data_IF_988190495280
#
_entry.id   IF_988190495280
#
_cell.length_a   1.000
_cell.length_b   1.000
_cell.length_c   1.000
_cell.angle_alpha   90.00
_cell.angle_beta   90.00
_cell.angle_gamma   90.00
#
_symmetry.space_group_name_H-M   'P 1'
#
loop_
_entity.id
_entity.type
_entity.pdbx_description
1 polymer ?
#
# COMPACT_ATOMS: atom_id res chain seq x y z
N UNK A 1 1.89 15.23 -13.48
CA UNK A 1 0.62 14.03 -12.85
C UNK A 1 0.76 13.77 -11.78
N UNK A 2 1.78 13.10 -11.38
CA UNK A 2 2.31 12.31 -10.38
C UNK A 2 2.29 12.83 -9.06
N UNK A 3 2.70 14.31 -8.80
CA UNK A 3 3.23 15.13 -7.92
C UNK A 3 1.08 15.39 -7.48
N UNK A 4 0.70 15.65 -8.65
CA UNK A 4 -0.64 15.86 -8.03
C UNK A 4 -1.65 14.76 -7.30
N UNK A 5 -1.63 13.66 -7.66
CA UNK A 5 -1.77 12.13 -7.11
C UNK A 5 -1.19 11.94 -5.69
N UNK A 6 -0.03 12.59 -5.24
CA UNK A 6 0.42 12.36 -4.50
C UNK A 6 1.60 11.14 -4.31
N UNK A 7 1.83 10.49 -5.86
CA UNK A 7 2.56 9.57 -5.62
C UNK A 7 4.33 10.05 -6.03
N UNK A 8 4.83 8.80 -5.30
CA UNK A 8 6.53 9.15 -4.50
C UNK A 8 7.37 8.89 -5.62
N UNK A 9 7.54 9.68 -6.70
CA UNK A 9 8.34 8.69 -7.84
C UNK A 9 9.52 8.61 -7.82
N UNK A 10 10.05 9.15 -7.10
CA UNK A 10 11.57 9.05 -6.20
C UNK A 10 11.66 7.83 -5.85
N UNK A 11 10.44 7.21 -4.91
CA UNK A 11 10.84 6.07 -3.68
C UNK A 11 9.93 4.76 -4.70
N UNK A 12 9.63 4.74 -5.70
CA UNK A 12 8.94 4.19 -6.62
C UNK A 12 9.58 3.41 -8.20
N UNK A 13 10.10 4.44 -8.66
CA UNK A 13 10.77 4.59 -9.97
C UNK A 13 9.70 4.89 -11.00
N UNK A 14 10.08 5.58 -11.80
CA UNK A 14 9.45 5.94 -13.01
C UNK A 14 8.36 4.80 -13.17
N UNK A 15 8.40 3.86 -13.96
CA UNK A 15 7.65 2.63 -14.26
C UNK A 15 5.95 2.49 -13.24
N UNK A 16 6.88 1.78 -12.13
CA UNK A 16 5.81 1.89 -10.80
C UNK A 16 5.06 2.69 -10.69
N UNK A 17 5.52 4.50 -10.54
CA UNK A 17 4.92 5.22 -10.17
C UNK A 17 3.65 5.68 -11.16
N UNK A 18 3.89 5.49 -12.69
CA UNK A 18 2.82 5.26 -13.49
C UNK A 18 1.74 4.73 -13.45
N UNK A 19 2.33 3.16 -13.14
CA UNK A 19 1.20 1.96 -12.47
C UNK A 19 0.49 2.61 -11.23
N UNK A 20 1.11 3.32 -10.34
CA UNK A 20 0.31 3.56 -8.83
C UNK A 20 -0.40 4.47 -9.76
N UNK A 21 -0.45 5.75 -10.52
CA UNK A 21 -0.82 6.68 -10.62
C UNK A 21 -2.05 6.25 -11.63
N UNK A 22 -1.91 5.35 -12.49
CA UNK A 22 -2.86 5.00 -12.90
C UNK A 22 -4.17 4.34 -12.38
N UNK A 23 -3.41 3.42 -10.57
CA UNK A 23 -4.30 2.61 -10.46
C UNK A 23 -5.15 3.98 -9.28
N UNK A 24 -4.47 4.84 -8.99
CA UNK A 24 -5.47 6.46 -7.75
C UNK A 24 -6.05 6.87 -9.11
N UNK A 25 -6.18 6.65 -10.34
CA UNK A 25 -7.02 7.54 -11.10
C UNK A 25 -8.22 6.57 -11.14
N UNK A 26 -8.32 5.65 -11.24
CA UNK A 26 -9.35 4.13 -11.23
C UNK A 26 -10.22 4.11 -10.20
N UNK A 27 -9.16 4.26 -9.26
CA UNK A 27 -10.19 4.28 -7.53
C UNK A 27 -10.73 5.62 -7.15
N UNK A 28 -10.14 7.12 -8.34
CA UNK A 28 -11.16 7.99 -7.72
C UNK A 28 -12.22 7.94 -8.38
N UNK A 29 -12.80 6.97 -9.86
CA UNK A 29 -13.25 6.88 -10.38
C UNK A 29 -14.64 5.57 -10.10
N UNK A 30 -14.29 4.91 -8.86
CA UNK A 30 -15.04 4.08 -8.34
C UNK A 30 -16.34 4.81 -7.79
N UNK A 31 -17.50 4.11 -7.52
CA UNK A 31 -18.53 4.24 -6.22
C UNK A 31 -18.21 3.48 -4.91
N UNK A 32 -18.41 3.40 -3.52
CA UNK A 32 -18.76 3.52 -2.60
C UNK A 32 -18.06 1.98 -2.91
N UNK A 33 -19.61 1.11 -3.26
CA UNK A 33 -19.68 -0.16 -3.30
C UNK A 33 -18.31 -1.06 -4.47
N UNK A 34 -18.40 -0.02 -5.19
CA UNK A 34 -16.89 -0.53 -5.74
C UNK A 34 -15.47 -0.33 -5.10
N UNK A 35 -15.44 0.56 -4.17
CA UNK A 35 -14.10 0.46 -3.77
C UNK A 35 -14.35 -1.22 -2.23
N UNK A 36 -15.72 -0.93 -2.04
CA UNK A 36 -15.94 -2.07 -1.24
C UNK A 36 -15.39 -3.76 -1.27
N UNK A 37 -16.07 -3.50 -2.87
CA UNK A 37 -15.47 -5.04 -3.44
C UNK A 37 -14.24 -4.94 -3.46
N UNK A 38 -13.32 -4.22 -4.05
CA UNK A 38 -11.94 -3.96 -4.09
C UNK A 38 -11.07 -4.53 -2.60
N UNK A 39 -12.06 -3.97 -1.93
CA UNK A 39 -11.12 -4.37 -0.49
C UNK A 39 -11.56 -5.97 -0.25
N UNK A 40 -12.63 -6.56 -0.44
CA UNK A 40 -12.92 -8.08 -0.28
C UNK A 40 -11.90 -8.81 -1.31
N UNK A 41 -11.60 -8.53 -2.30
CA UNK A 41 -10.80 -8.90 -3.46
C UNK A 41 -9.42 -9.21 -3.06
N UNK A 42 -9.13 -7.71 -2.23
CA UNK A 42 -7.29 -8.11 -1.22
C UNK A 42 -7.33 -8.67 -0.26
N UNK A 43 -8.31 -8.96 0.08
CA UNK A 43 -8.37 -9.43 1.90
C UNK A 43 -8.12 -8.43 2.33
N UNK A 44 -8.47 -7.26 2.54
CA UNK A 44 -8.17 -6.41 3.68
C UNK A 44 -9.33 -5.98 4.60
N UNK A 45 -8.94 -5.74 5.78
CA UNK A 45 -10.20 -6.03 6.67
C UNK A 45 -11.37 -5.11 6.29
N UNK A 46 -12.15 -4.99 6.96
CA UNK A 46 -13.82 -4.12 6.68
C UNK A 46 -13.67 -3.18 7.41
N UNK A 47 -13.40 -1.52 6.64
CA UNK A 47 -13.53 -0.36 7.55
C UNK A 47 -14.71 0.29 7.31
N UNK A 48 -15.88 -0.14 6.65
CA UNK A 48 -16.87 0.27 6.34
C UNK A 48 -17.59 0.63 5.45
N UNK A 49 -18.19 1.02 5.22
CA UNK A 49 -19.12 1.30 3.30
C UNK A 49 -18.94 2.68 2.64
N UNK A 50 -18.27 3.85 3.41
CA UNK A 50 -18.09 4.74 3.24
C UNK A 50 -17.00 5.45 2.30
N UNK A 51 -17.45 5.72 1.06
CA UNK A 51 -16.11 6.15 0.13
C UNK A 51 -15.09 7.11 0.48
N UNK A 52 -15.07 8.12 1.40
CA UNK A 52 -14.14 9.14 2.20
C UNK A 52 -13.62 8.07 3.32
N UNK A 53 -13.40 7.09 3.50
CA UNK A 53 -12.91 6.13 4.51
C UNK A 53 -12.44 5.29 3.74
N UNK A 54 -13.10 4.74 2.63
CA UNK A 54 -12.54 3.18 1.73
C UNK A 54 -11.65 3.82 1.00
N UNK A 55 -11.56 5.37 0.26
CA UNK A 55 -10.62 5.47 -1.04
C UNK A 55 -9.02 5.81 -0.23
N UNK A 56 -9.23 6.71 0.49
CA UNK A 56 -7.59 6.97 0.90
C UNK A 56 -6.77 5.79 1.71
N UNK A 57 -7.60 4.79 2.04
CA UNK A 57 -7.50 3.35 1.97
C UNK A 57 -6.79 2.44 1.45
N UNK A 58 -7.74 2.12 0.53
CA UNK A 58 -7.24 1.19 -0.99
C UNK A 58 -6.33 2.44 -1.37
N UNK A 59 -5.56 3.66 -1.56
CA UNK A 59 -4.55 4.23 -2.34
C UNK A 59 -3.35 4.22 -1.12
N UNK A 60 -3.49 3.79 -0.01
CA UNK A 60 -2.14 3.79 0.93
C UNK A 60 -1.91 2.52 1.03
N UNK A 61 -2.87 1.48 0.69
CA UNK A 61 -2.48 -0.05 0.56
C UNK A 61 -2.26 0.09 -0.98
N UNK A 62 -2.23 0.45 -1.82
CA UNK A 62 -1.25 0.62 -2.95
C UNK A 62 -0.17 0.64 -3.00
N UNK A 63 -0.21 2.10 -2.31
CA UNK A 63 1.48 2.62 -2.12
C UNK A 63 1.92 1.50 -1.80
N UNK A 64 1.90 1.18 -0.75
CA UNK A 64 2.60 0.34 0.28
C UNK A 64 2.90 -0.89 -0.71
N UNK A 65 1.94 -1.93 -0.98
CA UNK A 65 2.40 -2.76 -2.20
C UNK A 65 2.96 -2.81 -3.13
N UNK A 66 3.11 -1.36 -3.64
CA UNK A 66 4.55 -0.73 -4.80
C UNK A 66 5.81 -0.89 -4.34
N UNK A 67 5.80 -0.44 -2.93
CA UNK A 67 6.81 0.01 -2.27
C UNK A 67 8.01 -1.44 -2.45
N UNK A 68 9.11 -1.18 -2.72
CA UNK A 68 10.07 -2.23 -2.39
C UNK A 68 10.60 -2.82 -0.89
N UNK A 69 11.03 -3.92 -0.21
CA UNK A 69 11.61 -4.27 1.00
C UNK A 69 12.06 -2.99 1.63
N UNK A 70 12.91 -2.41 1.31
CA UNK A 70 13.30 -1.13 1.88
C UNK A 70 12.69 -0.06 2.07
N UNK A 71 12.28 0.57 1.04
CA UNK A 71 10.77 1.53 1.40
C UNK A 71 9.64 1.26 2.56
N UNK A 72 9.63 0.19 2.42
CA UNK A 72 8.50 -0.53 3.33
C UNK A 72 8.74 -0.80 5.01
N UNK A 73 9.85 -1.03 4.63
CA UNK A 73 10.76 -0.90 6.16
C UNK A 73 10.73 0.26 6.99
N UNK A 74 10.73 1.52 5.78
CA UNK A 74 10.90 2.98 6.76
C UNK A 74 9.90 3.20 6.32
N UNK A 75 8.72 3.01 5.97
CA UNK A 75 7.43 2.93 6.00
C UNK A 75 6.82 2.25 7.73
N UNK A 76 7.40 1.23 7.64
CA UNK A 76 6.66 0.36 9.22
C UNK A 76 7.57 1.61 10.70
N UNK A 77 8.83 1.55 10.55
CA UNK A 77 9.71 2.69 11.45
C UNK A 77 9.09 3.46 11.48
N UNK A 78 8.93 5.02 10.69
CA UNK A 78 8.09 6.34 10.74
C UNK A 78 6.53 5.92 11.32
N UNK A 79 6.38 5.16 11.58
CA UNK A 79 4.43 4.71 11.87
C UNK A 79 4.81 3.85 13.18
N UNK A 80 6.01 3.70 14.01
CA UNK A 80 6.24 3.06 14.77
C UNK A 80 5.93 1.60 15.17
N UNK A 81 5.74 0.64 13.79
CA UNK A 81 5.19 -0.55 13.58
C UNK A 81 6.35 -1.62 13.68
N UNK A 82 6.77 -2.55 14.25
CA UNK A 82 7.89 -3.38 14.74
C UNK A 82 8.06 -4.39 13.12
N UNK A 83 9.29 -3.56 12.71
CA UNK A 83 8.93 -4.26 11.09
C UNK A 83 10.31 -5.85 10.90
N UNK A 84 9.06 -6.45 10.79
CA UNK A 84 10.36 -7.44 10.32
C UNK A 84 11.28 -7.68 9.64
N UNK A 85 12.60 -7.55 10.04
CA UNK A 85 14.20 -7.81 9.85
C UNK A 85 14.48 -9.29 8.66
N UNK A 86 15.12 -9.11 7.32
CA UNK A 86 15.65 -9.82 6.98
C UNK A 86 16.41 -10.91 7.82
N UNK A 87 15.81 -12.57 7.74
CA UNK A 87 17.03 -12.89 7.93
C UNK A 87 18.20 -12.98 7.78
N UNK A 88 19.48 -13.52 8.34
CA UNK A 88 20.74 -13.26 7.56
C UNK A 88 21.37 -14.16 6.61
N UNK A 89 21.34 -14.08 5.64
CA UNK A 89 21.89 -14.85 4.67
C UNK A 89 20.35 -15.52 4.01
N UNK A 90 19.16 -15.41 3.85
CA UNK A 90 18.62 -15.94 3.01
C UNK A 90 18.58 -14.65 1.35
N UNK A 91 17.49 -15.17 0.70
CA UNK A 91 17.36 -14.77 -0.21
C UNK A 91 15.90 -14.12 -0.24
N UNK A 92 15.01 -13.02 0.88
CA UNK A 92 13.71 -13.06 1.30
C UNK A 92 12.68 -12.08 0.75
N UNK A 93 13.71 -11.57 -0.24
CA UNK A 93 12.94 -10.07 -0.55
C UNK A 93 11.09 -10.33 -0.45
N UNK A 94 10.84 -11.30 -1.35
CA UNK A 94 9.07 -11.39 -1.38
C UNK A 94 8.72 -11.56 0.23
N UNK A 95 9.19 -12.74 0.88
CA UNK A 95 8.58 -12.66 2.31
C UNK A 95 8.49 -11.71 2.96
N UNK A 96 9.53 -11.12 2.93
CA UNK A 96 9.99 -9.86 3.96
C UNK A 96 8.67 -9.03 3.65
N UNK A 97 8.68 -8.51 1.92
CA UNK A 97 7.73 -7.46 1.80
C UNK A 97 6.39 -7.84 2.64
N UNK A 98 5.94 -9.06 1.75
CA UNK A 98 4.90 -9.38 2.96
C UNK A 98 4.29 -9.51 4.23
N UNK A 99 5.45 -9.61 4.72
CA UNK A 99 5.25 -10.16 6.18
C UNK A 99 5.12 -7.74 6.83
N UNK A 100 6.13 -7.60 6.32
CA UNK A 100 6.05 -5.80 6.41
C UNK A 100 4.75 -5.43 6.26
N UNK A 101 4.16 -5.79 5.10
CA UNK A 101 2.59 -5.02 4.25
C UNK A 101 1.86 -5.81 5.26
N UNK A 102 1.84 -6.90 5.79
CA UNK A 102 0.64 -7.56 7.10
C UNK A 102 1.22 -6.80 8.62
N UNK A 103 2.71 -6.39 8.82
CA UNK A 103 2.47 -5.80 9.97
C UNK A 103 2.26 -4.08 9.92
N UNK A 104 2.06 -3.38 8.82
CA UNK A 104 1.22 -2.30 8.71
C UNK A 104 -0.36 -2.34 8.54
N UNK A 105 -1.14 -3.45 8.33
CA UNK A 105 -2.00 -3.84 8.41
C UNK A 105 -2.48 -3.97 10.19
N UNK A 106 -1.86 -5.26 10.78
CA UNK A 106 -2.18 -5.70 12.00
C UNK A 106 -2.20 -4.01 12.98
N UNK A 107 -1.08 -3.26 12.99
CA UNK A 107 -0.83 -2.26 13.82
C UNK A 107 -1.75 -0.86 13.39
N UNK A 108 -2.02 -0.75 11.98
CA UNK A 108 -2.58 0.46 11.72
C UNK A 108 -3.73 0.83 11.39
N UNK A 109 -4.56 -0.24 10.95
CA UNK A 109 -5.78 -1.06 10.44
C UNK A 109 -6.08 -2.13 11.75
#
# INVERSE_FOLDING_TARGET
RLQRLGVPAQRLGAARAEELANAYERLERMSAPQLEREFRTLELPDFGTDRSQLLPRLKQWLLWSALGPHELGRECESRGVPAPQPAAGADPAQDLVQERLRALLVHLW
#
